data_IF_859472781315
#
_entry.id   IF_859472781315
#
_cell.length_a   1.000
_cell.length_b   1.000
_cell.length_c   1.000
_cell.angle_alpha   90.00
_cell.angle_beta   90.00
_cell.angle_gamma   90.00
#
_symmetry.space_group_name_H-M   'P 1'
#
loop_
_entity.id
_entity.type
_entity.pdbx_description
1 polymer ?
#
# COMPACT_ATOMS: atom_id res chain seq x y z
N UNK A 1 -21.70 13.91 -15.07
CA UNK A 1 -20.52 14.35 -13.77
C UNK A 1 -19.16 15.12 -13.91
N UNK A 2 -18.48 16.15 -13.54
CA UNK A 2 -17.47 16.09 -13.94
C UNK A 2 -17.03 16.08 -12.36
N UNK A 3 -15.51 15.78 -12.50
CA UNK A 3 -14.94 15.63 -11.03
C UNK A 3 -13.17 15.74 -11.32
N UNK A 4 -12.87 16.59 -10.52
CA UNK A 4 -11.24 17.01 -10.02
C UNK A 4 -10.57 16.30 -9.69
N UNK A 5 -9.82 15.07 -9.74
CA UNK A 5 -8.85 14.51 -8.99
C UNK A 5 -7.28 15.21 -8.85
N UNK A 6 -7.25 15.78 -7.62
CA UNK A 6 -6.24 15.89 -6.95
C UNK A 6 -4.91 15.34 -6.31
N UNK A 7 -3.85 15.88 -6.81
CA UNK A 7 -2.79 15.15 -6.80
C UNK A 7 -1.30 15.58 -7.09
N UNK A 8 -0.18 14.94 -6.76
CA UNK A 8 1.40 15.51 -7.63
C UNK A 8 1.10 14.87 -9.24
N UNK A 9 1.79 15.71 -9.98
CA UNK A 9 1.92 15.15 -11.15
C UNK A 9 2.24 14.16 -11.52
N UNK A 10 3.98 13.83 -10.47
CA UNK A 10 4.24 12.56 -10.78
C UNK A 10 3.34 11.10 -10.62
N UNK A 11 2.73 11.18 -9.39
CA UNK A 11 1.81 9.97 -9.55
C UNK A 11 0.93 9.76 -10.30
N UNK A 12 0.16 10.16 -11.13
CA UNK A 12 -0.27 10.29 -12.67
C UNK A 12 0.69 9.23 -13.44
N UNK A 13 1.84 8.84 -13.30
CA UNK A 13 2.36 8.56 -13.91
C UNK A 13 2.66 7.00 -13.93
N UNK A 14 2.70 5.77 -14.63
CA UNK A 14 2.69 4.36 -14.35
C UNK A 14 3.91 4.00 -14.14
N UNK A 15 5.08 4.80 -14.22
CA UNK A 15 6.23 4.57 -12.86
C UNK A 15 6.47 4.88 -11.86
N UNK A 16 5.69 5.47 -11.61
CA UNK A 16 5.97 6.19 -9.99
C UNK A 16 6.06 5.08 -8.73
N UNK A 17 5.50 4.01 -8.96
CA UNK A 17 6.34 3.03 -8.10
C UNK A 17 6.13 2.69 -6.53
N UNK A 18 5.22 3.46 -6.13
CA UNK A 18 4.91 3.84 -4.72
C UNK A 18 3.81 3.92 -4.64
N UNK A 19 3.21 2.82 -3.74
CA UNK A 19 1.79 1.79 -3.25
C UNK A 19 0.04 3.90 -3.40
N UNK A 20 0.36 4.89 -2.71
CA UNK A 20 0.00 6.01 -2.92
C UNK A 20 -0.73 6.64 -4.96
N UNK A 21 1.02 6.23 -5.36
CA UNK A 21 1.02 6.50 -7.52
C UNK A 21 0.59 5.82 -7.88
N UNK A 22 0.48 4.41 -7.33
CA UNK A 22 -0.45 2.95 -7.99
C UNK A 22 -1.59 3.76 -8.05
N UNK A 23 -2.50 3.76 -6.61
CA UNK A 23 -3.95 4.07 -6.94
C UNK A 23 -4.01 5.34 -7.19
N UNK A 24 -3.77 6.57 -7.15
CA UNK A 24 -4.16 7.76 -8.52
C UNK A 24 -4.19 6.89 -9.55
N UNK A 25 -2.85 6.35 -10.53
CA UNK A 25 -2.24 6.39 -11.75
C UNK A 25 -3.71 5.20 -12.11
N UNK A 26 -4.04 3.98 -11.34
CA UNK A 26 -4.86 3.55 -11.72
C UNK A 26 -6.34 3.32 -11.60
N UNK A 27 -6.69 4.73 -10.74
CA UNK A 27 -7.90 5.05 -10.55
C UNK A 27 -8.13 6.11 -11.44
N UNK A 28 -7.10 6.91 -11.63
CA UNK A 28 -8.16 7.62 -12.43
C UNK A 28 -7.57 6.95 -14.28
N UNK A 29 -6.94 6.08 -14.48
CA UNK A 29 -7.31 5.22 -15.67
C UNK A 29 -8.70 4.62 -16.07
N UNK A 30 -8.97 4.14 -14.72
CA UNK A 30 -10.10 3.39 -15.10
C UNK A 30 -11.30 3.79 -14.80
N UNK A 31 -11.40 4.96 -13.99
CA UNK A 31 -12.51 6.42 -14.26
C UNK A 31 -12.82 6.83 -15.79
N UNK A 32 -11.63 7.03 -16.19
CA UNK A 32 -11.57 7.48 -17.96
C UNK A 32 -12.51 6.37 -18.99
N UNK A 33 -12.18 4.86 -18.28
CA UNK A 33 -12.89 4.37 -19.41
C UNK A 33 -14.36 3.84 -18.96
N UNK A 34 -15.19 5.04 -18.10
CA UNK A 34 -16.03 4.43 -17.43
C UNK A 34 -16.83 5.58 -18.12
N UNK A 35 -17.98 5.72 -18.68
CA UNK A 35 -19.44 6.39 -19.35
C UNK A 35 -20.19 7.68 -18.60
N UNK A 36 -20.40 8.59 -18.71
CA UNK A 36 -20.93 9.49 -18.35
C UNK A 36 -20.33 10.53 -17.06
N UNK A 37 -18.87 10.03 -17.28
CA UNK A 37 -18.23 10.59 -16.18
C UNK A 37 -17.21 11.88 -16.60
N UNK A 38 -16.71 12.63 -16.70
CA UNK A 38 -15.86 14.03 -17.03
C UNK A 38 -14.74 13.93 -16.06
N UNK A 39 -13.60 13.22 -16.04
CA UNK A 39 -12.45 13.15 -14.98
C UNK A 39 -11.14 13.87 -15.11
N UNK A 40 -10.82 15.28 -14.83
CA UNK A 40 -9.87 16.03 -15.00
C UNK A 40 -8.80 16.17 -13.64
N UNK A 41 -7.88 15.40 -14.48
CA UNK A 41 -6.52 15.68 -13.23
C UNK A 41 -6.37 16.65 -12.81
N UNK A 42 -5.45 17.00 -11.85
CA UNK A 42 -4.85 18.17 -11.18
C UNK A 42 -3.61 17.70 -10.93
N UNK A 43 -2.87 17.66 -11.66
CA UNK A 43 -1.24 17.15 -10.64
C UNK A 43 -0.74 18.78 -10.32
N UNK A 44 -0.30 18.49 -9.40
CA UNK A 44 0.65 19.59 -8.79
C UNK A 44 2.15 19.59 -9.03
N UNK A 45 3.10 20.29 -9.61
CA UNK A 45 4.54 19.49 -10.09
C UNK A 45 5.11 20.98 -8.39
N UNK A 46 6.54 20.37 -7.66
CA UNK A 46 6.66 20.84 -6.80
C UNK A 46 7.76 21.24 -7.28
N UNK A 47 8.28 23.10 -7.24
CA UNK A 47 9.21 23.16 -7.48
C UNK A 47 10.68 22.62 -6.93
N UNK A 48 11.97 22.60 -7.25
CA UNK A 48 13.06 22.01 -7.07
C UNK A 48 13.66 22.71 -5.50
N UNK A 49 13.40 23.81 -5.76
CA UNK A 49 13.54 25.06 -4.15
C UNK A 49 12.93 24.43 -3.32
N UNK A 50 12.06 23.65 -3.32
CA UNK A 50 11.40 23.39 -2.13
C UNK A 50 11.64 21.86 -1.67
N UNK A 51 12.95 20.98 -2.24
CA UNK A 51 12.92 20.27 -1.97
C UNK A 51 13.11 18.56 -2.96
N UNK A 52 12.21 19.21 -4.11
CA UNK A 52 11.75 18.73 -5.77
C UNK A 52 10.78 17.77 -4.94
N UNK A 53 10.16 16.62 -5.55
CA UNK A 53 9.13 16.06 -5.50
C UNK A 53 9.47 14.93 -4.42
N UNK A 54 10.34 14.63 -3.46
CA UNK A 54 11.05 13.84 -2.39
C UNK A 54 10.74 14.34 -1.28
N UNK A 55 10.79 15.82 -0.85
CA UNK A 55 10.25 16.66 0.54
C UNK A 55 8.62 16.81 0.07
N UNK A 56 8.24 16.02 1.68
CA UNK A 56 6.84 16.07 2.34
C UNK A 56 6.70 17.17 2.49
N UNK A 57 7.19 18.41 3.18
CA UNK A 57 6.74 19.39 3.26
C UNK A 57 6.99 20.60 1.99
N UNK A 58 7.41 20.56 0.91
CA UNK A 58 7.59 21.09 -0.25
C UNK A 58 6.57 20.56 -1.11
N UNK A 59 5.97 18.99 -0.76
CA UNK A 59 4.67 18.39 -1.40
C UNK A 59 3.29 19.38 -1.20
N UNK A 60 3.49 19.84 0.01
CA UNK A 60 2.55 20.16 0.82
C UNK A 60 1.67 21.54 0.64
N UNK A 61 3.02 22.61 0.66
CA UNK A 61 3.45 23.93 0.61
C UNK A 61 3.13 23.97 -1.13
N UNK A 62 3.33 23.57 -2.17
CA UNK A 62 3.26 23.32 -3.42
C UNK A 62 1.89 23.24 -3.83
N UNK A 63 1.08 22.06 -3.13
CA UNK A 63 0.48 21.77 -3.19
C UNK A 63 -1.21 22.89 -2.75
N UNK A 64 -0.49 23.06 -1.35
CA UNK A 64 -1.31 24.54 -0.84
C UNK A 64 -1.54 25.46 -1.90
N UNK A 65 -0.45 26.14 -2.66
CA UNK A 65 -0.59 27.23 -3.57
C UNK A 65 -1.20 27.05 -4.42
N UNK A 66 -0.85 25.81 -5.29
CA UNK A 66 -1.56 25.58 -6.38
C UNK A 66 -3.24 25.78 -6.10
N UNK A 67 -3.63 25.20 -5.44
CA UNK A 67 -4.75 24.92 -5.20
C UNK A 67 -5.52 26.03 -5.03
N UNK A 68 -4.67 27.34 -4.21
CA UNK A 68 -5.32 28.26 -3.92
C UNK A 68 -6.01 29.19 -4.72
N UNK A 69 -5.10 29.44 -6.33
CA UNK A 69 -5.11 29.81 -7.37
C UNK A 69 -6.32 29.25 -8.48
N UNK A 70 -6.33 27.71 -8.09
CA UNK A 70 -7.63 27.26 -9.14
C UNK A 70 -9.04 27.81 -8.53
N UNK A 71 -9.79 27.59 -9.65
CA UNK A 71 -11.06 27.63 -10.07
C UNK A 71 -11.81 26.21 -10.11
N UNK A 72 -12.60 25.66 -8.78
CA UNK A 72 -13.24 24.63 -8.84
C UNK A 72 -14.93 24.55 -9.39
N UNK A 73 -15.28 25.95 -9.30
CA UNK A 73 -16.57 26.00 -9.71
C UNK A 73 -17.14 25.06 -11.06
N UNK A 74 -16.69 25.01 -12.28
CA UNK A 74 -17.11 23.94 -13.08
C UNK A 74 -17.06 22.69 -12.38
N UNK A 75 -16.50 22.31 -11.50
CA UNK A 75 -17.01 21.03 -10.96
C UNK A 75 -17.80 20.33 -10.42
N UNK A 76 -18.59 19.37 -10.37
CA UNK A 76 -19.39 18.73 -8.97
C UNK A 76 -19.20 18.30 -7.95
N UNK A 77 -17.88 17.61 -8.05
CA UNK A 77 -16.87 17.21 -6.92
C UNK A 77 -15.48 17.42 -7.14
N UNK A 78 -14.95 17.48 -5.63
CA UNK A 78 -13.53 17.50 -5.49
C UNK A 78 -12.93 16.24 -5.17
N UNK A 79 -12.27 15.23 -5.49
CA UNK A 79 -11.96 14.39 -4.88
C UNK A 79 -9.95 14.28 -4.63
N UNK A 80 -9.84 14.56 -3.41
CA UNK A 80 -8.35 14.56 -3.07
C UNK A 80 -7.33 13.36 -2.71
N UNK A 81 -6.61 12.43 -3.68
CA UNK A 81 -6.08 11.28 -3.46
C UNK A 81 -5.03 10.87 -2.41
N UNK A 82 -4.83 12.00 -1.47
CA UNK A 82 -3.94 12.08 -0.34
C UNK A 82 -4.36 12.88 0.67
N UNK A 83 -4.70 11.84 1.76
CA UNK A 83 -5.37 12.72 2.84
C UNK A 83 -4.29 14.31 3.52
N UNK A 84 -2.73 14.01 3.50
CA UNK A 84 -1.60 15.15 3.61
C UNK A 84 -1.63 15.80 2.77
N UNK A 85 -2.29 16.00 1.75
CA UNK A 85 -2.64 17.49 1.18
C UNK A 85 -3.45 18.47 1.48
N UNK A 86 -4.21 18.14 2.00
CA UNK A 86 -5.57 19.26 2.38
C UNK A 86 -4.89 20.19 3.32
N UNK A 87 -4.66 21.18 2.44
CA UNK A 87 -4.03 22.69 3.25
C UNK A 87 -4.90 23.57 3.29
N UNK A 88 -5.91 23.27 2.80
CA UNK A 88 -7.26 24.37 2.11
C UNK A 88 -7.88 24.67 3.32
N UNK A 89 -7.48 26.31 3.87
CA UNK A 89 -8.35 26.72 4.71
C UNK A 89 -9.81 27.15 4.21
N UNK A 90 -9.92 27.29 2.60
CA UNK A 90 -10.92 27.57 2.26
C UNK A 90 -11.95 26.91 2.00
N UNK A 91 -13.17 27.12 2.22
CA UNK A 91 -14.02 26.53 1.88
C UNK A 91 -14.53 26.39 0.44
N UNK A 92 -14.79 25.61 -0.14
CA UNK A 92 -15.22 25.29 -1.59
C UNK A 92 -16.87 25.26 -1.29
N UNK A 93 -16.92 25.61 -2.46
CA UNK A 93 -18.51 25.48 -2.63
C UNK A 93 -19.52 23.72 -3.25
N UNK A 94 -18.46 23.20 -3.66
CA UNK A 94 -18.22 22.01 -3.98
C UNK A 94 -18.19 20.76 -2.92
N UNK A 95 -18.32 19.62 -2.86
CA UNK A 95 -18.05 18.58 -1.92
C UNK A 95 -16.47 18.26 -1.97
N UNK A 96 -16.23 17.92 -1.20
CA UNK A 96 -14.38 17.21 -1.04
C UNK A 96 -14.26 16.14 -0.85
N UNK A 97 -13.88 15.19 -1.21
CA UNK A 97 -13.87 13.69 -0.96
C UNK A 97 -11.88 13.53 -0.50
N UNK A 98 -11.10 12.93 0.61
CA UNK A 98 -10.59 12.87 0.44
C UNK A 98 -10.27 11.05 0.70
N UNK A 99 -9.29 10.62 0.04
CA UNK A 99 -9.04 9.03 -0.07
C UNK A 99 -8.08 8.73 0.93
N UNK A 100 -7.78 8.15 1.78
CA UNK A 100 -7.13 7.75 3.81
C UNK A 100 -6.62 6.11 2.89
N UNK A 101 -5.52 6.20 2.74
CA UNK A 101 -4.51 5.11 2.65
C UNK A 101 -4.18 4.50 3.75
N UNK A 102 -3.38 4.85 4.90
CA UNK A 102 -3.64 4.75 6.00
C UNK A 102 -3.83 6.00 6.99
N UNK A 103 -4.28 5.61 8.46
CA UNK A 103 -3.62 6.32 9.31
C UNK A 103 -2.41 6.36 10.12
N UNK A 104 -1.50 5.75 10.38
CA UNK A 104 -0.46 5.31 10.86
C UNK A 104 0.27 6.83 11.38
N UNK A 105 -0.09 8.17 10.37
CA UNK A 105 0.72 9.05 10.92
C UNK A 105 -0.34 9.89 11.87
N UNK A 106 -1.58 9.57 11.83
CA UNK A 106 -2.50 10.28 12.92
C UNK A 106 -2.97 9.46 14.01
N UNK A 107 -2.49 7.92 13.90
CA UNK A 107 -2.74 7.09 15.28
C UNK A 107 -1.52 7.08 15.61
N UNK A 108 -1.46 6.89 17.55
CA UNK A 108 -0.11 6.95 17.92
C UNK A 108 0.03 5.50 17.85
N UNK A 109 1.43 5.15 17.21
CA UNK A 109 1.42 3.34 16.70
C UNK A 109 3.11 3.46 17.75
N UNK A 110 2.96 3.47 18.55
CA UNK A 110 4.52 2.83 18.98
C UNK A 110 5.74 2.65 18.04
N UNK A 111 6.55 3.79 17.92
CA UNK A 111 7.60 3.29 17.05
C UNK A 111 8.75 3.38 17.96
N UNK A 112 9.86 2.25 17.16
CA UNK A 112 11.01 1.76 17.59
C UNK A 112 11.78 2.86 18.48
N UNK A 113 11.93 3.65 17.48
CA UNK A 113 12.98 5.55 17.71
C UNK A 113 12.08 6.42 18.33
N UNK A 114 12.88 7.25 19.38
CA UNK A 114 12.74 8.48 20.10
C UNK A 114 13.72 9.55 19.36
N UNK A 115 13.92 9.76 17.89
CA UNK A 115 14.83 10.64 18.02
C UNK A 115 14.03 12.28 17.93
N UNK A 116 14.80 13.26 18.36
CA UNK A 116 13.94 14.82 18.06
C UNK A 116 13.29 15.02 17.24
N UNK A 117 14.54 14.70 15.93
CA UNK A 117 13.57 15.15 14.37
C UNK A 117 12.82 14.42 14.15
N UNK A 118 12.71 13.44 14.67
CA UNK A 118 11.27 12.56 14.45
C UNK A 118 10.26 12.98 14.74
N UNK A 119 10.12 13.68 16.10
CA UNK A 119 8.92 13.92 17.16
C UNK A 119 8.55 15.17 16.47
N UNK A 120 9.64 15.83 15.77
CA UNK A 120 9.10 17.62 15.40
C UNK A 120 8.15 16.83 13.90
N UNK A 121 8.63 15.95 13.33
CA UNK A 121 8.09 15.44 11.87
C UNK A 121 6.65 14.93 12.57
N UNK A 122 6.78 14.06 13.53
CA UNK A 122 5.45 13.21 13.50
C UNK A 122 4.45 14.16 14.15
N UNK A 123 4.69 15.22 15.07
CA UNK A 123 3.70 16.53 15.47
C UNK A 123 3.54 17.26 14.31
N UNK A 124 4.07 17.57 12.64
CA UNK A 124 3.67 18.27 11.96
C UNK A 124 2.74 17.22 10.75
N UNK A 125 2.93 15.88 10.74
CA UNK A 125 2.63 15.22 9.97
C UNK A 125 1.12 14.32 10.50
N UNK A 126 1.18 14.67 12.26
CA UNK A 126 0.20 14.40 13.02
C UNK A 126 -0.89 15.86 12.22
N UNK A 127 -0.38 16.90 13.00
CA UNK A 127 -1.04 18.17 12.70
C UNK A 127 -1.99 18.09 10.57
N UNK A 128 -0.69 18.13 10.29
CA UNK A 128 -1.49 18.09 8.40
C UNK A 128 -2.51 16.99 8.17
N UNK A 129 -2.53 15.44 9.15
CA UNK A 129 -3.43 14.73 8.80
C UNK A 129 -4.86 15.16 9.32
N UNK A 130 -4.72 15.34 10.31
CA UNK A 130 -5.53 16.06 11.06
C UNK A 130 -6.52 16.84 9.86
N UNK A 131 -6.28 17.83 9.14
CA UNK A 131 -7.00 18.33 8.36
C UNK A 131 -7.66 17.42 7.29
N UNK A 132 -7.23 16.59 7.09
CA UNK A 132 -8.27 15.33 6.48
C UNK A 132 -9.24 15.44 7.00
N UNK A 133 -9.70 15.47 8.13
CA UNK A 133 -11.14 15.39 8.77
C UNK A 133 -11.55 16.81 8.66
N UNK A 134 -11.55 17.60 7.80
CA UNK A 134 -12.24 18.67 7.36
C UNK A 134 -12.71 18.77 5.87
N UNK A 135 -12.46 17.66 5.63
CA UNK A 135 -13.35 16.84 4.07
C UNK A 135 -14.86 16.42 4.60
N UNK A 136 -15.55 16.99 3.37
CA UNK A 136 -17.30 16.52 3.51
C UNK A 136 -16.90 14.91 3.62
N UNK A 137 -16.10 14.13 3.16
CA UNK A 137 -16.55 12.71 2.66
C UNK A 137 -14.69 11.46 2.87
N UNK A 138 -14.92 10.63 3.06
CA UNK A 138 -14.00 10.23 3.28
C UNK A 138 -13.99 8.46 2.34
N UNK A 139 -12.88 8.24 1.64
CA UNK A 139 -13.04 7.22 0.80
C UNK A 139 -11.49 6.29 2.13
N UNK A 140 -11.75 5.13 2.61
CA UNK A 140 -10.80 4.46 3.33
C UNK A 140 -10.44 3.17 2.64
N UNK A 141 -9.41 2.97 2.28
CA UNK A 141 -9.24 1.60 1.40
C UNK A 141 -9.17 0.38 2.10
N UNK A 142 -9.71 0.86 3.46
CA UNK A 142 -9.85 -0.64 4.08
C UNK A 142 -10.79 -0.47 5.34
N UNK A 143 -11.33 -1.94 5.62
CA UNK A 143 -12.28 -1.51 7.10
C UNK A 143 -11.32 -0.99 8.55
N UNK A 144 -10.65 -1.50 8.70
CA UNK A 144 -9.21 -0.95 9.49
C UNK A 144 -8.94 0.73 9.34
N UNK A 145 -8.86 1.19 8.30
CA UNK A 145 -8.31 2.27 8.34
C UNK A 145 -9.81 3.47 9.01
N UNK A 146 -10.91 3.00 8.08
CA UNK A 146 -12.63 3.25 8.35
C UNK A 146 -12.41 3.07 9.97
N UNK A 147 -11.81 2.13 10.47
CA UNK A 147 -12.42 2.38 12.51
C UNK A 147 -11.73 2.95 12.90
N UNK A 148 -10.14 3.28 12.30
CA UNK A 148 -9.21 4.71 12.97
C UNK A 148 -9.59 6.22 12.96
N UNK A 149 -10.66 5.80 11.39
CA UNK A 149 -11.11 7.39 11.25
C UNK A 149 -12.37 7.82 12.28
N UNK A 150 -13.35 6.37 12.48
CA UNK A 150 -14.02 6.53 13.66
C UNK A 150 -13.55 7.23 15.04
N UNK A 151 -12.49 6.18 15.34
CA UNK A 151 -12.25 6.56 16.37
C UNK A 151 -11.56 7.92 16.08
N UNK A 152 -11.15 8.42 15.75
CA UNK A 152 -10.62 10.09 15.08
C UNK A 152 -11.47 10.81 15.61
N UNK A 153 -13.09 10.72 15.61
CA UNK A 153 -14.49 11.51 15.81
C UNK A 153 -14.89 11.81 14.56
N UNK A 154 -14.20 11.20 13.30
CA UNK A 154 -14.92 11.23 12.01
C UNK A 154 -16.06 10.50 11.61
N UNK A 155 -17.53 11.44 11.37
CA UNK A 155 -18.72 11.29 10.95
C UNK A 155 -18.70 9.64 10.40
N UNK A 156 -19.55 8.49 11.21
CA UNK A 156 -19.18 7.40 10.42
C UNK A 156 -20.48 7.26 8.83
N UNK A 157 -21.30 7.93 9.13
CA UNK A 157 -22.17 8.00 7.51
C UNK A 157 -21.20 8.80 7.19
N UNK A 158 -20.46 9.43 7.06
CA UNK A 158 -19.65 10.12 6.05
C UNK A 158 -18.19 9.64 5.04
N UNK A 159 -18.11 8.34 5.40
CA UNK A 159 -17.29 7.30 5.12
C UNK A 159 -17.59 6.14 4.70
N UNK A 160 -16.83 5.74 3.37
CA UNK A 160 -17.16 5.02 2.32
C UNK A 160 -15.95 4.09 2.66
N UNK A 161 -16.11 2.56 2.39
CA UNK A 161 -14.76 1.83 1.83
C UNK A 161 -14.99 1.57 0.18
N UNK A 162 -14.08 1.68 -0.05
CA UNK A 162 -13.29 1.37 -1.59
C UNK A 162 -11.96 1.07 -1.36
N UNK A 163 -12.07 -0.55 -1.68
CA UNK A 163 -10.87 -1.59 -1.23
C UNK A 163 -9.85 -1.49 -3.34
N UNK A 164 -8.40 -1.23 -2.76
CA UNK A 164 -7.56 -1.26 -4.15
C UNK A 164 -7.83 -1.83 -4.79
N UNK A 165 -7.51 -2.13 -6.03
CA UNK A 165 -7.02 -3.97 -6.88
C UNK A 165 -5.19 -3.84 -7.07
N UNK A 166 -5.88 -4.92 -7.37
CA UNK A 166 -4.03 -5.47 -8.22
C UNK A 166 -4.03 -5.05 -9.73
N UNK A 167 -2.73 -4.98 -10.46
CA UNK A 167 -2.49 -4.67 -11.47
C UNK A 167 -3.38 -5.77 -12.68
N UNK A 168 -3.80 -5.76 -13.31
CA UNK A 168 -4.58 -6.21 -14.46
C UNK A 168 -3.48 -7.99 -14.61
N UNK A 169 -2.25 -7.58 -15.13
CA UNK A 169 -1.34 -8.91 -15.85
C UNK A 169 -0.91 -9.93 -14.48
N UNK A 170 -1.81 -9.52 -12.46
CA UNK A 170 -1.59 -10.30 -11.76
C UNK A 170 -2.74 -11.13 -11.86
N UNK A 171 -3.61 -11.24 -12.69
CA UNK A 171 -5.01 -11.94 -13.21
C UNK A 171 -4.72 -12.88 -13.95
N UNK A 172 -4.00 -13.26 -14.88
CA UNK A 172 -3.20 -14.27 -15.98
C UNK A 172 -3.09 -15.20 -15.47
N UNK A 173 -3.80 -16.43 -16.40
CA UNK A 173 -3.85 -17.70 -16.01
C UNK A 173 -2.89 -19.03 -15.53
N UNK A 174 -1.58 -18.06 -15.52
CA UNK A 174 -0.48 -19.27 -15.64
C UNK A 174 -0.12 -19.41 -14.00
N UNK A 175 -0.80 -20.18 -13.70
CA UNK A 175 0.32 -20.81 -12.18
C UNK A 175 1.47 -21.50 -12.70
N UNK A 176 2.32 -21.03 -12.36
CA UNK A 176 4.03 -21.60 -11.92
C UNK A 176 3.95 -22.67 -11.23
N UNK A 177 3.55 -23.88 -11.39
CA UNK A 177 3.41 -24.93 -10.58
C UNK A 177 5.55 -25.30 -10.86
N UNK A 178 5.88 -25.18 -9.99
CA UNK A 178 7.51 -25.21 -10.28
C UNK A 178 8.01 -27.08 -10.07
N UNK A 179 8.45 -27.51 -10.62
CA UNK A 179 9.12 -28.67 -10.62
C UNK A 179 9.32 -29.15 -8.91
N UNK A 180 8.82 -30.18 -8.62
CA UNK A 180 9.29 -30.11 -6.91
C UNK A 180 10.74 -30.37 -6.51
N UNK A 181 11.81 -30.41 -7.45
CA UNK A 181 12.86 -30.92 -7.71
C UNK A 181 13.95 -29.43 -8.26
N UNK A 182 13.01 -28.21 -7.96
CA UNK A 182 14.08 -26.91 -8.80
C UNK A 182 14.99 -26.26 -7.79
N UNK A 183 16.23 -26.74 -7.14
CA UNK A 183 16.79 -25.96 -6.54
C UNK A 183 16.12 -25.74 -5.20
N UNK A 184 16.72 -24.85 -3.96
CA UNK A 184 16.47 -24.48 -2.75
C UNK A 184 15.59 -23.55 -3.16
N UNK A 185 14.51 -23.94 -1.61
CA UNK A 185 13.05 -23.42 -1.74
C UNK A 185 13.54 -21.65 -1.31
N UNK A 186 12.42 -20.91 -2.03
CA UNK A 186 13.00 -19.79 -2.31
C UNK A 186 12.00 -19.02 -1.25
N UNK A 187 12.21 -18.12 -0.38
CA UNK A 187 11.25 -17.21 0.28
C UNK A 187 11.27 -15.91 -0.03
N UNK A 188 10.31 -15.12 -0.40
CA UNK A 188 10.17 -13.44 -1.14
C UNK A 188 9.34 -13.01 -0.60
N UNK A 189 10.44 -11.77 -0.23
CA UNK A 189 9.54 -10.47 -0.01
C UNK A 189 9.68 -9.47 -1.20
N UNK A 190 8.85 -7.81 -0.81
CA UNK A 190 8.83 -7.13 -1.96
C UNK A 190 7.93 -5.90 -0.85
N UNK A 191 8.84 -5.12 -0.52
CA UNK A 191 8.17 -4.08 0.29
C UNK A 191 9.07 -2.89 0.37
N UNK A 192 9.47 -2.02 1.24
CA UNK A 192 10.24 -1.24 1.72
C UNK A 192 10.28 -1.99 3.31
N UNK A 193 12.03 -1.37 3.22
CA UNK A 193 12.79 -1.68 4.85
C UNK A 193 12.54 -0.86 5.83
N UNK A 194 10.97 0.01 5.82
CA UNK A 194 11.08 0.90 6.58
C UNK A 194 10.56 0.09 7.81
N UNK A 195 10.76 0.89 9.26
CA UNK A 195 10.78 -0.03 10.85
C UNK A 195 8.66 -0.25 10.53
N UNK A 196 8.21 -0.13 10.11
CA UNK A 196 6.39 -1.04 10.34
C UNK A 196 6.71 -2.17 9.14
N UNK A 197 7.68 -2.48 8.44
CA UNK A 197 7.66 -3.48 7.79
C UNK A 197 8.33 -4.76 8.45
N UNK A 198 8.84 -4.56 9.57
CA UNK A 198 9.49 -5.79 10.27
C UNK A 198 10.08 -6.33 9.76
N UNK A 199 11.23 -5.73 9.29
CA UNK A 199 11.99 -7.00 7.91
C UNK A 199 13.01 -7.67 8.74
N UNK A 200 13.37 -7.40 9.98
CA UNK A 200 14.05 -8.19 11.39
C UNK A 200 13.99 -9.11 11.66
N UNK A 201 12.27 -9.53 11.75
CA UNK A 201 11.55 -10.74 11.83
C UNK A 201 11.92 -11.75 10.76
N UNK A 202 12.54 -11.18 9.43
CA UNK A 202 12.62 -12.20 8.62
C UNK A 202 14.18 -12.73 8.76
N UNK A 203 14.72 -11.85 9.38
CA UNK A 203 16.18 -11.87 9.34
C UNK A 203 16.19 -12.81 10.46
N UNK A 204 15.84 -12.99 11.46
CA UNK A 204 15.78 -14.07 12.72
C UNK A 204 15.03 -15.21 12.33
N UNK A 205 14.10 -15.06 11.57
CA UNK A 205 13.90 -16.69 10.92
C UNK A 205 14.85 -17.08 10.27
N UNK A 206 15.62 -16.79 9.34
CA UNK A 206 16.69 -17.09 8.43
C UNK A 206 17.49 -17.65 9.38
N UNK A 207 17.87 -17.30 10.55
CA UNK A 207 19.15 -17.62 11.57
C UNK A 207 18.42 -18.89 11.74
N UNK A 208 17.25 -18.98 11.71
CA UNK A 208 16.97 -20.33 12.57
C UNK A 208 16.87 -21.42 11.28
N UNK A 209 16.38 -21.27 10.78
CA UNK A 209 16.47 -22.13 8.91
C UNK A 209 17.92 -22.56 8.24
N UNK A 210 19.07 -21.22 9.15
CA UNK A 210 20.49 -22.15 8.63
C UNK A 210 20.29 -22.07 7.05
N UNK A 211 20.98 -23.20 6.35
CA UNK A 211 21.07 -23.21 4.95
C UNK A 211 20.16 -23.78 4.28
N UNK A 212 18.92 -24.32 5.04
CA UNK A 212 17.72 -24.85 4.34
C UNK A 212 17.12 -24.22 3.07
N UNK A 213 16.96 -22.77 3.23
CA UNK A 213 15.81 -22.11 2.35
C UNK A 213 16.89 -21.07 1.72
N UNK A 214 16.65 -19.94 0.87
CA UNK A 214 17.04 -19.19 0.33
C UNK A 214 15.76 -18.03 0.42
N UNK A 215 16.54 -16.08 1.38
CA UNK A 215 15.70 -15.28 1.19
C UNK A 215 16.16 -14.38 0.42
N UNK A 216 14.86 -13.56 -0.42
CA UNK A 216 15.25 -13.09 -1.93
C UNK A 216 13.91 -11.51 -1.34
N UNK A 217 14.83 -10.77 -0.97
CA UNK A 217 14.27 -9.38 -0.11
C UNK A 217 14.38 -7.81 -1.36
N UNK A 218 13.35 -7.92 -1.83
CA UNK A 218 13.11 -6.51 -2.71
C UNK A 218 12.50 -5.29 -1.84
N UNK A 219 13.61 -4.32 -1.99
CA UNK A 219 13.04 -3.38 -1.17
C UNK A 219 13.86 -1.98 -2.12
N UNK A 220 13.40 -0.78 -1.82
CA UNK A 220 14.27 0.72 -1.61
C UNK A 220 15.13 0.86 -0.50
N UNK A 221 16.41 1.19 -0.73
CA UNK A 221 17.48 1.46 0.35
C UNK A 221 16.87 2.83 1.05
N UNK A 222 16.58 2.75 2.48
CA UNK A 222 16.04 3.68 3.22
C UNK A 222 17.17 3.96 4.35
N UNK A 223 16.80 4.85 5.32
CA UNK A 223 17.69 5.54 6.59
C UNK A 223 18.63 3.65 7.13
N UNK A 224 17.60 2.32 7.03
CA UNK A 224 18.30 1.80 7.98
C UNK A 224 19.02 0.25 7.14
N UNK A 225 19.19 1.05 6.09
CA UNK A 225 19.69 -0.12 4.80
C UNK A 225 21.20 -0.57 4.88
N UNK A 226 21.89 0.13 5.62
CA UNK A 226 23.27 0.38 5.71
C UNK A 226 23.40 -1.32 6.76
N UNK A 227 22.55 -1.26 7.96
CA UNK A 227 22.86 -2.36 8.91
C UNK A 227 21.82 -3.39 8.58
N UNK A 228 20.70 -3.27 7.60
CA UNK A 228 20.36 -4.34 6.83
C UNK A 228 21.62 -5.36 6.00
N UNK A 229 21.88 -4.48 5.43
CA UNK A 229 23.27 -4.95 4.72
C UNK A 229 24.43 -5.77 5.74
N UNK A 230 24.61 -4.73 6.59
CA UNK A 230 26.09 -5.95 7.25
C UNK A 230 24.86 -7.16 8.03
N UNK A 231 23.84 -6.79 8.60
CA UNK A 231 23.22 -8.65 9.04
C UNK A 231 23.18 -9.22 7.87
N UNK A 232 22.84 -9.12 6.67
CA UNK A 232 22.56 -9.93 5.68
C UNK A 232 23.87 -10.58 5.56
N UNK A 233 25.16 -9.44 4.87
CA UNK A 233 26.56 -10.02 4.78
C UNK A 233 27.24 -11.65 6.00
N UNK A 234 26.22 -11.33 7.64
CA UNK A 234 26.29 -12.30 8.02
C UNK A 234 25.74 -13.67 7.49
N UNK A 235 24.34 -13.94 6.83
CA UNK A 235 23.45 -14.83 6.75
C UNK A 235 23.51 -14.70 5.26
N UNK A 236 24.50 -16.39 4.99
CA UNK A 236 24.79 -16.21 3.33
C UNK A 236 23.49 -16.52 3.08
N UNK A 237 22.47 -16.89 3.37
CA UNK A 237 21.15 -16.92 2.56
C UNK A 237 20.20 -15.64 2.66
N UNK A 238 20.34 -14.62 2.85
CA UNK A 238 19.49 -13.29 2.63
C UNK A 238 20.42 -12.80 1.63
N UNK A 239 19.73 -12.61 0.63
CA UNK A 239 19.49 -11.52 -0.52
C UNK A 239 19.15 -10.06 -0.69
N UNK A 240 19.47 -9.48 -0.76
CA UNK A 240 18.81 -7.91 -1.18
C UNK A 240 19.31 -7.45 -2.04
N UNK A 241 18.09 -8.09 -2.89
CA UNK A 241 17.83 -7.66 -4.21
C UNK A 241 17.55 -5.73 -5.15
N UNK A 242 17.60 -4.99 -4.20
CA UNK A 242 17.28 -3.44 -4.35
C UNK A 242 15.48 -3.69 -4.97
N UNK A 243 15.45 -2.85 -5.58
CA UNK A 243 14.16 -2.39 -6.32
C UNK A 243 13.83 -3.09 -7.28
N UNK A 244 12.65 -4.03 -7.13
CA UNK A 244 11.60 -5.10 -8.01
C UNK A 244 11.51 -3.95 -8.84
N UNK A 245 11.79 -4.00 -10.62
CA UNK A 245 11.61 -3.50 -11.43
C UNK A 245 10.28 -4.04 -12.01
N UNK A 246 9.07 -2.53 -12.70
CA UNK A 246 7.83 -2.98 -12.96
C UNK A 246 7.62 -3.94 -13.74
N UNK A 247 8.29 -4.08 -14.97
CA UNK A 247 7.84 -5.13 -15.94
C UNK A 247 8.57 -6.04 -15.48
N UNK A 248 9.23 -6.48 -14.47
CA UNK A 248 9.61 -7.86 -13.78
C UNK A 248 9.03 -8.17 -12.50
N UNK A 249 8.23 -7.48 -12.24
CA UNK A 249 7.58 -7.61 -11.06
C UNK A 249 6.73 -9.40 -10.69
N UNK A 250 5.73 -9.55 -11.90
CA UNK A 250 5.31 -11.02 -11.50
C UNK A 250 6.73 -11.83 -11.92
N UNK A 251 7.16 -11.77 -12.60
CA UNK A 251 8.57 -13.06 -12.48
C UNK A 251 9.47 -13.04 -11.26
N UNK A 252 9.05 -11.88 -10.41
CA UNK A 252 10.05 -11.65 -9.34
C UNK A 252 8.91 -12.54 -8.15
N UNK A 253 7.68 -12.27 -8.42
CA UNK A 253 6.79 -12.96 -7.16
C UNK A 253 6.63 -14.24 -7.45
N UNK A 254 6.54 -14.99 -9.61
CA UNK A 254 6.68 -16.15 -9.55
C UNK A 254 7.96 -16.86 -9.26
N UNK A 255 9.23 -16.33 -8.97
CA UNK A 255 10.33 -17.19 -8.37
C UNK A 255 10.57 -17.34 -7.12
N UNK A 256 9.62 -16.95 -6.00
CA UNK A 256 9.25 -17.65 -5.15
C UNK A 256 8.46 -18.63 -4.91
N UNK A 257 8.38 -19.63 -3.81
CA UNK A 257 8.07 -20.80 -2.90
C UNK A 257 7.04 -20.21 -2.36
N UNK A 258 7.12 -19.26 -1.64
CA UNK A 258 6.08 -18.89 -0.07
C UNK A 258 6.58 -17.15 -0.36
N UNK A 259 5.77 -16.36 0.21
CA UNK A 259 6.05 -14.75 -0.22
C UNK A 259 5.91 -14.86 2.05
N UNK A 260 6.59 -13.79 2.42
CA UNK A 260 6.61 -13.39 3.96
C UNK A 260 6.55 -12.24 4.18
N UNK A 261 5.70 -11.51 4.88
CA UNK A 261 4.89 -10.22 4.95
C UNK A 261 4.72 -9.58 5.85
N UNK A 262 5.87 -9.68 7.16
CA UNK A 262 5.90 -9.58 8.68
C UNK A 262 5.26 -8.10 9.34
N UNK A 263 4.72 -7.44 8.51
CA UNK A 263 4.22 -5.63 8.77
C UNK A 263 3.56 -6.16 9.77
N UNK A 264 3.80 -4.86 10.80
CA UNK A 264 3.20 -4.58 11.80
C UNK A 264 2.28 -3.50 11.77
N UNK A 265 2.22 -2.91 10.97
CA UNK A 265 0.94 -1.92 10.15
C UNK A 265 1.11 -1.59 8.90
N UNK A 266 0.47 -1.82 8.33
CA UNK A 266 -0.60 -1.79 6.77
C UNK A 266 -1.72 -0.72 6.59
N UNK A 267 -2.32 0.05 5.73
CA UNK A 267 -2.99 0.82 5.68
C UNK A 267 -4.11 -0.16 4.69
N UNK A 268 -3.33 -1.34 3.37
CA UNK A 268 -4.27 -2.28 2.86
C UNK A 268 -3.36 -3.43 2.59
N UNK A 269 -2.02 -3.32 2.06
CA UNK A 269 -1.45 -4.37 1.67
C UNK A 269 -1.65 -5.46 0.43
N UNK A 270 -1.59 -4.23 -0.85
CA UNK A 270 -0.92 -4.82 -1.71
C UNK A 270 -0.23 -6.36 -2.19
N UNK A 271 0.57 -6.28 -1.76
CA UNK A 271 1.57 -6.98 -1.75
C UNK A 271 0.99 -8.26 -1.56
N UNK A 272 0.49 -8.73 -0.23
CA UNK A 272 -0.24 -9.72 0.26
C UNK A 272 -1.26 -10.56 -1.23
N UNK A 273 -1.75 -10.07 -1.86
CA UNK A 273 -2.94 -9.97 -2.46
C UNK A 273 -2.12 -10.14 -3.69
N UNK A 274 -1.12 -9.87 -4.45
CA UNK A 274 -0.22 -9.87 -5.63
C UNK A 274 0.63 -11.51 -5.48
N UNK A 275 0.92 -11.35 -4.35
CA UNK A 275 1.62 -13.30 -4.18
C UNK A 275 0.51 -14.20 -3.85
N UNK A 276 -0.88 -13.65 -3.43
CA UNK A 276 -2.03 -14.83 -3.42
C UNK A 276 -2.65 -15.20 -4.53
N UNK A 277 -2.75 -13.82 -5.83
CA UNK A 277 -2.79 -13.90 -7.02
C UNK A 277 -2.01 -15.17 -8.07
N UNK A 278 -0.74 -14.90 -7.85
CA UNK A 278 0.02 -15.77 -8.22
C UNK A 278 0.00 -17.45 -7.43
N UNK A 279 -0.96 -17.55 -6.89
CA UNK A 279 -0.70 -19.17 -6.12
C UNK A 279 0.07 -19.18 -4.96
N UNK A 280 1.16 -18.08 -4.50
CA UNK A 280 1.86 -18.02 -3.45
C UNK A 280 1.06 -18.32 -2.06
N UNK A 281 1.49 -18.86 -1.11
CA UNK A 281 1.52 -19.08 0.52
C UNK A 281 2.12 -18.02 0.90
N UNK A 282 1.71 -17.03 1.79
CA UNK A 282 1.73 -15.82 2.23
C UNK A 282 1.64 -15.97 3.78
N UNK A 283 3.14 -15.87 4.09
CA UNK A 283 2.89 -15.39 5.69
C UNK A 283 2.80 -14.33 6.22
N UNK A 284 2.40 -13.96 6.97
CA UNK A 284 2.12 -12.44 7.94
C UNK A 284 2.47 -12.64 9.62
N UNK A 285 2.71 -11.72 9.86
CA UNK A 285 2.73 -11.36 11.58
C UNK A 285 1.66 -11.59 12.28
N UNK A 286 1.30 -12.48 13.33
CA UNK A 286 -0.16 -12.71 13.53
C UNK A 286 -0.39 -11.13 14.55
N UNK A 287 0.12 -10.39 14.93
CA UNK A 287 -0.48 -9.15 15.68
C UNK A 287 0.19 -7.98 15.21
N UNK A 288 0.95 -8.01 13.90
CA UNK A 288 0.05 -6.85 12.89
C UNK A 288 -0.93 -6.51 12.39
N UNK A 289 -1.04 -4.99 12.55
CA UNK A 289 -2.27 -4.41 12.12
C UNK A 289 -2.46 -4.44 10.44
N UNK A 290 -3.10 -5.45 9.87
CA UNK A 290 -3.16 -5.80 8.58
C UNK A 290 -4.53 -5.75 8.11
N UNK A 291 -4.74 -5.21 7.34
CA UNK A 291 -6.43 -5.26 7.31
C UNK A 291 -7.31 -6.67 6.79
N UNK A 292 -8.23 -6.97 7.54
CA UNK A 292 -9.13 -8.01 6.98
C UNK A 292 -9.53 -8.50 6.03
N UNK A 293 -9.59 -7.48 4.76
CA UNK A 293 -9.80 -8.34 3.44
C UNK A 293 -8.32 -8.55 3.01
N UNK A 294 -7.06 -8.58 3.41
CA UNK A 294 -6.11 -8.96 2.79
C UNK A 294 -5.32 -9.77 3.46
N UNK A 295 -5.72 -10.22 5.03
CA UNK A 295 -5.33 -11.31 5.65
C UNK A 295 -5.82 -12.61 5.24
N UNK A 296 -6.93 -12.58 4.70
CA UNK A 296 -7.90 -13.60 4.74
C UNK A 296 -6.54 -14.66 3.65
N UNK A 297 -6.71 -15.91 4.19
CA UNK A 297 -6.21 -17.20 3.44
C UNK A 297 -4.56 -16.72 3.85
N UNK A 298 -4.23 -16.09 4.54
CA UNK A 298 -3.03 -15.61 4.77
C UNK A 298 -2.30 -16.97 6.11
N UNK A 299 -0.81 -17.28 6.07
CA UNK A 299 -0.68 -17.91 6.94
C UNK A 299 -0.02 -17.09 8.44
N UNK A 300 -0.58 -17.01 9.63
CA UNK A 300 0.02 -16.23 10.69
C UNK A 300 0.70 -16.84 11.27
N UNK A 301 2.14 -16.26 11.68
CA UNK A 301 3.51 -16.10 12.27
C UNK A 301 3.31 -15.58 13.74
N UNK A 302 3.86 -15.80 15.00
CA UNK A 302 3.74 -15.18 16.11
C UNK A 302 5.08 -15.24 16.78
N UNK A 303 5.68 -15.81 15.96
CA UNK A 303 7.17 -15.52 16.01
C UNK A 303 8.15 -15.59 15.32
N UNK A 304 9.56 -15.61 15.01
CA UNK A 304 10.49 -15.99 14.00
C UNK A 304 10.15 -17.33 14.27
N UNK A 305 10.90 -18.21 14.77
CA UNK A 305 10.38 -19.64 15.13
C UNK A 305 9.38 -19.95 14.79
N UNK A 306 8.19 -19.56 14.78
CA UNK A 306 7.09 -20.07 14.33
C UNK A 306 6.68 -19.97 12.62
N UNK A 307 7.59 -18.88 12.33
CA UNK A 307 7.54 -18.64 10.36
C UNK A 307 8.37 -19.37 9.89
N UNK A 308 9.41 -19.75 10.75
CA UNK A 308 10.55 -20.37 10.73
C UNK A 308 9.81 -22.18 10.26
N UNK A 309 9.03 -22.53 11.01
CA UNK A 309 7.70 -23.78 11.24
C UNK A 309 7.11 -23.81 10.15
N UNK A 310 6.68 -22.81 9.85
CA UNK A 310 5.26 -22.49 8.73
C UNK A 310 6.11 -22.54 7.37
N UNK A 311 7.52 -22.41 7.01
CA UNK A 311 8.03 -22.51 6.26
C UNK A 311 8.96 -23.88 5.72
N UNK A 312 8.93 -24.19 6.70
CA UNK A 312 9.83 -26.27 6.64
C UNK A 312 8.28 -26.48 6.38
N UNK A 313 7.55 -26.79 6.69
CA UNK A 313 6.26 -27.33 6.54
C UNK A 313 5.76 -27.32 5.39
N UNK A 314 5.61 -26.16 4.82
CA UNK A 314 5.45 -25.52 3.41
C UNK A 314 6.54 -26.46 2.39
N UNK A 315 7.81 -26.14 2.98
CA UNK A 315 8.60 -26.75 1.78
C UNK A 315 8.53 -28.44 2.40
N UNK A 316 7.99 -29.34 2.71
CA UNK A 316 8.20 -30.57 2.97
C UNK A 316 6.77 -30.91 2.37
N UNK A 317 6.25 -30.51 2.78
CA UNK A 317 4.12 -30.66 2.33
C UNK A 317 3.36 -30.33 1.02
N UNK A 318 4.19 -28.94 1.00
CA UNK A 318 3.90 -28.47 -0.32
C UNK A 318 2.87 -26.89 0.33
N UNK A 319 1.95 -26.45 -0.38
CA UNK A 319 0.46 -25.75 -0.31
C UNK A 319 -0.54 -26.38 -0.82
N UNK A 320 -1.56 -26.32 0.20
CA UNK A 320 -2.74 -27.40 -0.53
C UNK A 320 -3.54 -26.84 -0.93
N UNK A 321 -3.59 -27.15 -2.46
CA UNK A 321 -4.09 -27.02 -3.86
C UNK A 321 -5.71 -26.78 -3.43
N UNK A 322 -6.32 -26.78 -2.40
CA UNK A 322 -7.88 -26.15 -2.37
C UNK A 322 -7.50 -25.14 -1.74
N UNK A 323 -6.82 -24.63 -1.11
CA UNK A 323 -6.32 -23.07 -0.29
C UNK A 323 -5.87 -22.53 -1.18
N UNK A 324 -4.89 -23.02 -1.86
CA UNK A 324 -3.78 -22.28 -3.13
C UNK A 324 -5.09 -21.54 -4.10
N UNK A 325 -5.74 -22.35 -4.23
CA UNK A 325 -6.86 -21.78 -5.34
C UNK A 325 -8.02 -20.67 -4.80
N UNK A 326 -8.54 -21.03 -3.31
CA UNK A 326 -9.23 -20.04 -3.35
C UNK A 326 -8.41 -19.16 -2.26
N UNK A 327 -7.40 -18.49 -2.35
CA UNK A 327 -6.74 -17.45 -2.09
C UNK A 327 -6.72 -17.09 -3.37
N UNK A 328 -6.32 -17.34 -4.50
CA UNK A 328 -5.94 -16.98 -5.74
C UNK A 328 -7.50 -16.44 -6.50
N UNK A 329 -8.13 -17.05 -6.44
CA UNK A 329 -9.44 -16.69 -6.85
C UNK A 329 -10.20 -15.21 -6.07
N UNK A 330 -9.93 -15.21 -4.57
CA UNK A 330 -10.33 -14.04 -3.33
C UNK A 330 -9.67 -13.12 -3.80
N UNK A 331 -7.99 -12.97 -3.88
CA UNK A 331 -7.38 -11.81 -4.43
C UNK A 331 -7.02 -11.55 -6.01
N UNK A 332 -7.60 -12.58 -6.91
CA UNK A 332 -7.67 -12.19 -7.77
C UNK A 332 -8.76 -10.78 -8.93
N UNK A 333 -10.05 -11.04 -7.24
CA UNK A 333 -11.32 -10.36 -6.93
C UNK A 333 -11.32 -9.00 -7.17
N UNK A 334 -9.88 -8.10 -6.54
CA UNK A 334 -9.65 -7.04 -6.22
C UNK A 334 -9.23 -6.58 -7.35
N UNK A 335 -9.74 -6.12 -8.29
CA UNK A 335 -9.32 -5.01 -9.36
C UNK A 335 -9.30 -3.63 -9.22
N UNK A 336 -9.01 -2.98 -10.04
CA UNK A 336 -8.30 -1.64 -10.33
C UNK A 336 -10.01 -1.25 -11.10
N UNK A 337 -10.48 -2.02 -12.42
CA UNK A 337 -11.83 -1.60 -12.31
C UNK A 337 -12.96 -1.90 -11.40
N UNK A 338 -12.94 -2.52 -10.65
CA UNK A 338 -13.55 -2.50 -9.39
C UNK A 338 -13.49 -1.00 -8.36
N UNK A 339 -12.50 -1.04 -8.49
CA UNK A 339 -11.96 0.02 -7.07
C UNK A 339 -12.97 1.57 -7.59
N UNK A 340 -12.49 1.88 -9.65
CA UNK A 340 -13.41 2.72 -10.06
C UNK A 340 -14.22 3.01 -10.32
N UNK A 341 -14.82 1.79 -10.03
CA UNK A 341 -17.06 1.17 -10.25
C UNK A 341 -17.38 1.73 -8.43
N UNK A 342 -17.06 1.14 -7.52
CA UNK A 342 -17.10 1.29 -6.41
C UNK A 342 -17.02 2.63 -5.81
N UNK A 343 -15.91 3.48 -6.14
CA UNK A 343 -15.71 5.25 -6.20
C UNK A 343 -16.43 5.70 -6.96
N UNK A 344 -16.86 5.57 -7.92
CA UNK A 344 -18.12 5.75 -8.81
C UNK A 344 -19.87 6.07 -7.96
N UNK A 345 -19.95 4.97 -7.58
CA UNK A 345 -21.13 4.80 -6.75
C UNK A 345 -21.10 6.20 -5.40
N UNK A 346 -19.43 6.25 -5.34
CA UNK A 346 -19.84 6.85 -3.91
C UNK A 346 -19.60 8.10 -4.26
N UNK A 347 -19.32 8.60 -5.50
CA UNK A 347 -19.24 9.90 -6.33
C UNK A 347 -20.97 10.78 -6.72
N UNK A 348 -21.56 9.62 -7.12
CA UNK A 348 -23.50 9.81 -7.17
C UNK A 348 -24.06 9.63 -6.12
N UNK A 349 -23.58 8.88 -5.19
CA UNK A 349 -24.58 8.97 -3.74
C UNK A 349 -24.21 10.37 -3.06
N UNK A 350 -23.07 10.69 -3.26
CA UNK A 350 -22.77 12.15 -2.73
C UNK A 350 -23.73 13.59 -3.76
N UNK A 351 -23.52 13.16 -4.30
CA UNK A 351 -24.20 14.28 -5.75
C UNK A 351 -25.82 14.86 -5.43
N UNK A 352 -26.18 13.56 -5.90
CA UNK A 352 -27.58 12.77 -5.52
C UNK A 352 -28.32 13.56 -4.19
N UNK A 353 -27.34 13.55 -2.66
CA UNK A 353 -27.97 14.54 -1.48
C UNK A 353 -27.71 16.13 -1.31
#
# INVERSE_FOLDING_TARGET
MKVALLGLEKDFNPNAGKGPAVYMYNLYKNLLDIKGINITRSGTRVPNLLGGGNSFTGNAISFTLNNLVRNFEQFDLIHTLYFNLIFSPFKYKKPIITTVHDAREIVDIPLLKTDTEYIIYKKLVRYIGTRTLKSDFLICVSTQTKDEMIKLSYPKNKIYIVNLGIDKNFLTNKFITKPANYGKYNVGYIGSFAENKNVGFIFDAAKILKNSVNFYLWGGKNRNYSELLKKASELKTINLMGFAPGNKLINTYDSFDVFVFPSLYEGFGLPILEAQSRGLPVIIYKYGKIPKEVRKYCFEAESPEHMAQIIENLKENGYNEKLQKKATEYARSFTWEKCAKETLKVYNKIIEK
#
